data_IF_667393145354
#
_entry.id   IF_667393145354
#
_cell.length_a   1.000
_cell.length_b   1.000
_cell.length_c   1.000
_cell.angle_alpha   90.00
_cell.angle_beta   90.00
_cell.angle_gamma   90.00
#
_symmetry.space_group_name_H-M   'P 1'
#
loop_
_entity.id
_entity.type
_entity.pdbx_description
1 polymer ?
#
# COMPACT_ATOMS: atom_id res chain seq x y z
N UNK A 1 -2.62 7.71 48.58
CA UNK A 1 -3.69 6.95 48.12
C UNK A 1 -4.18 7.53 46.71
N UNK A 2 -3.75 6.70 45.88
CA UNK A 2 -4.12 7.56 44.46
C UNK A 2 -5.22 6.69 43.88
N UNK A 3 -6.16 7.21 43.48
CA UNK A 3 -7.37 6.27 42.97
C UNK A 3 -7.65 6.40 41.87
N UNK A 4 -7.08 4.96 40.85
CA UNK A 4 -6.74 4.21 39.89
C UNK A 4 -8.39 4.40 39.11
N UNK A 5 -9.49 4.64 39.86
CA UNK A 5 -10.91 3.99 39.38
C UNK A 5 -11.27 4.59 38.35
N UNK A 6 -10.96 5.20 37.39
CA UNK A 6 -11.13 5.09 35.94
C UNK A 6 -11.39 3.87 35.27
N UNK A 7 -12.33 3.40 35.30
CA UNK A 7 -12.63 2.16 34.75
C UNK A 7 -12.96 2.58 33.24
N UNK A 8 -12.36 1.48 32.07
CA UNK A 8 -12.26 1.96 30.56
C UNK A 8 -13.50 2.59 29.83
N UNK A 9 -13.50 4.00 30.01
CA UNK A 9 -14.92 4.50 29.24
C UNK A 9 -14.93 3.91 28.16
N UNK A 10 -16.17 3.13 27.96
CA UNK A 10 -16.16 2.61 27.00
C UNK A 10 -15.81 2.90 25.45
N UNK A 11 -15.20 2.89 24.63
CA UNK A 11 -14.77 3.70 23.73
C UNK A 11 -15.33 3.08 22.76
N UNK A 12 -16.86 3.36 22.40
CA UNK A 12 -17.97 3.58 21.61
C UNK A 12 -17.54 3.79 20.25
N UNK A 13 -17.22 2.47 19.23
CA UNK A 13 -16.63 2.61 17.79
C UNK A 13 -17.56 3.10 17.26
N UNK A 14 -17.41 4.62 16.18
CA UNK A 14 -18.04 4.56 15.40
C UNK A 14 -18.47 3.74 14.50
N UNK A 15 -19.63 3.92 14.32
CA UNK A 15 -20.68 3.11 13.11
C UNK A 15 -19.60 2.44 11.91
N UNK A 16 -18.86 3.41 11.53
CA UNK A 16 -18.26 3.50 10.25
C UNK A 16 -16.96 2.00 10.60
N UNK A 17 -16.45 1.98 11.90
CA UNK A 17 -15.66 0.77 12.09
C UNK A 17 -16.32 -0.42 12.28
N UNK A 18 -17.54 -0.48 12.55
CA UNK A 18 -18.09 -2.04 13.29
C UNK A 18 -19.28 -2.22 12.44
N UNK A 19 -19.45 -1.32 11.02
CA UNK A 19 -20.90 -1.76 10.71
C UNK A 19 -20.60 -1.67 9.17
N UNK A 20 -20.30 -2.64 8.45
CA UNK A 20 -20.35 -2.30 6.77
C UNK A 20 -21.44 -1.68 6.28
N UNK A 21 -21.34 -0.70 5.29
CA UNK A 21 -22.48 0.01 4.75
C UNK A 21 -23.16 -1.25 4.18
N UNK A 22 -24.91 -0.82 3.91
CA UNK A 22 -25.23 -1.67 3.23
C UNK A 22 -25.41 -2.38 2.06
N UNK A 23 -24.46 -1.50 0.56
CA UNK A 23 -23.86 -2.30 -0.20
C UNK A 23 -23.06 -3.34 -0.07
N UNK A 24 -22.33 -3.07 0.92
CA UNK A 24 -21.39 -4.22 1.13
C UNK A 24 -21.20 -5.24 1.83
N UNK A 25 -22.56 -5.40 2.43
CA UNK A 25 -23.01 -6.31 3.58
C UNK A 25 -22.80 -8.02 3.15
N UNK A 26 -22.53 -7.94 1.40
CA UNK A 26 -22.79 -9.42 1.11
C UNK A 26 -21.73 -9.86 0.48
N UNK A 27 -20.39 -9.16 0.49
CA UNK A 27 -19.29 -9.20 0.48
C UNK A 27 -18.92 -10.43 0.72
N UNK A 28 -18.43 -11.60 0.29
CA UNK A 28 -17.96 -12.97 1.34
C UNK A 28 -16.76 -12.44 1.74
N UNK A 29 -16.76 -10.94 2.87
CA UNK A 29 -15.66 -11.51 4.06
C UNK A 29 -15.92 -12.01 5.23
N UNK A 30 -16.36 -13.48 4.73
CA UNK A 30 -16.29 -14.38 5.82
C UNK A 30 -14.97 -15.03 5.69
N UNK A 31 -14.25 -15.86 7.02
CA UNK A 31 -13.08 -16.65 6.75
C UNK A 31 -12.22 -16.73 5.91
N UNK A 32 -10.91 -16.17 5.75
CA UNK A 32 -10.30 -15.87 4.36
C UNK A 32 -9.56 -17.56 4.01
N UNK A 33 -9.46 -18.38 2.90
CA UNK A 33 -9.10 -19.47 2.78
C UNK A 33 -7.93 -19.60 2.27
N UNK A 34 -7.18 -20.29 2.28
CA UNK A 34 -6.06 -20.37 1.38
C UNK A 34 -6.42 -21.25 -0.05
N UNK A 35 -5.50 -20.48 -1.36
CA UNK A 35 -5.72 -21.19 -2.31
C UNK A 35 -5.21 -22.75 -2.18
N UNK A 36 -5.78 -23.25 -2.70
CA UNK A 36 -5.03 -24.85 -2.66
C UNK A 36 -3.75 -24.62 -3.87
N UNK A 37 -3.99 -24.25 -5.10
CA UNK A 37 -3.17 -24.19 -6.03
C UNK A 37 -2.45 -22.85 -6.33
N UNK A 38 -1.31 -22.60 -6.23
CA UNK A 38 -0.96 -21.22 -6.98
C UNK A 38 -2.00 -21.04 -8.45
N UNK A 39 -1.87 -19.58 -8.13
CA UNK A 39 -2.59 -18.99 -9.22
C UNK A 39 -1.66 -19.14 -10.70
N UNK A 40 -2.01 -18.54 -11.99
CA UNK A 40 -0.78 -18.33 -13.19
C UNK A 40 -0.10 -17.37 -12.48
N UNK A 41 1.20 -17.66 -13.08
CA UNK A 41 2.57 -17.19 -12.70
C UNK A 41 2.74 -15.67 -13.45
N UNK A 42 1.56 -15.82 -14.08
CA UNK A 42 1.51 -14.85 -15.36
C UNK A 42 1.63 -13.22 -15.26
N UNK A 43 2.00 -13.10 -13.64
CA UNK A 43 2.10 -11.63 -13.05
C UNK A 43 3.41 -11.46 -12.07
N UNK A 44 4.50 -10.91 -12.39
CA UNK A 44 5.00 -10.93 -11.84
C UNK A 44 5.01 -10.97 -10.14
N UNK A 45 5.38 -11.07 -9.35
CA UNK A 45 5.30 -10.78 -7.64
C UNK A 45 6.15 -10.43 -7.18
N UNK A 46 7.37 -10.80 -7.46
CA UNK A 46 9.12 -10.31 -7.22
C UNK A 46 9.00 -9.07 -6.55
N UNK A 47 7.97 -7.82 -6.62
CA UNK A 47 7.62 -6.89 -6.53
C UNK A 47 7.65 -6.95 -4.69
N UNK A 48 6.83 -8.00 -4.27
CA UNK A 48 6.32 -7.90 -2.91
C UNK A 48 6.85 -9.15 -2.31
N UNK A 49 7.40 -10.15 -3.13
CA UNK A 49 7.49 -11.89 -2.59
C UNK A 49 9.05 -12.18 -2.52
N UNK A 50 10.02 -11.41 -3.12
CA UNK A 50 10.97 -11.31 -2.70
C UNK A 50 11.57 -10.71 -2.00
N UNK A 51 12.75 -11.26 -1.35
CA UNK A 51 13.67 -11.29 -0.29
C UNK A 51 14.92 -10.14 -0.59
N UNK A 52 15.27 -9.56 -0.03
CA UNK A 52 16.43 -8.97 -0.34
C UNK A 52 17.51 -9.35 -0.70
N UNK A 53 17.74 -10.58 0.01
CA UNK A 53 19.15 -11.70 -0.60
C UNK A 53 18.02 -12.73 -2.23
N UNK A 54 16.96 -12.88 -1.94
CA UNK A 54 16.52 -13.10 -3.59
C UNK A 54 17.06 -12.32 -4.75
N UNK A 55 16.30 -11.24 -4.51
CA UNK A 55 16.60 -10.19 -5.11
C UNK A 55 18.24 -9.73 -5.95
N UNK A 56 19.32 -10.34 -4.98
CA UNK A 56 20.90 -9.90 -5.23
C UNK A 56 21.28 -11.34 -5.58
N UNK A 57 20.49 -12.50 -5.44
CA UNK A 57 20.86 -13.97 -6.57
C UNK A 57 20.19 -13.84 -7.56
N UNK A 58 19.19 -13.18 -8.08
CA UNK A 58 18.32 -13.20 -9.61
C UNK A 58 18.87 -11.77 -10.02
N UNK A 59 19.86 -11.16 -9.12
CA UNK A 59 20.53 -10.24 -10.06
C UNK A 59 21.74 -10.48 -10.86
N UNK A 60 22.17 -11.29 -9.72
CA UNK A 60 23.72 -11.96 -10.41
C UNK A 60 23.35 -13.32 -11.06
N UNK A 61 22.62 -14.26 -11.54
CA UNK A 61 22.47 -15.00 -12.20
C UNK A 61 21.95 -14.46 -13.58
N UNK A 62 21.34 -13.23 -13.42
CA UNK A 62 20.78 -12.69 -15.01
C UNK A 62 22.24 -11.72 -15.17
N UNK A 63 23.08 -11.87 -14.61
CA UNK A 63 24.52 -10.51 -15.46
C UNK A 63 25.47 -11.82 -15.83
N UNK A 64 25.52 -13.34 -15.40
CA UNK A 64 26.17 -14.15 -15.44
C UNK A 64 25.57 -15.01 -16.91
N UNK A 65 23.82 -15.45 -16.89
CA UNK A 65 23.33 -15.89 -18.24
C UNK A 65 23.37 -14.85 -19.29
N UNK A 66 23.63 -14.87 -20.37
CA UNK A 66 23.40 -14.11 -21.40
C UNK A 66 22.37 -14.37 -21.57
N UNK A 67 20.93 -13.50 -21.15
CA UNK A 67 19.48 -12.97 -21.94
C UNK A 67 19.96 -11.85 -22.47
N UNK A 68 19.45 -11.78 -23.25
CA UNK A 68 18.94 -10.23 -23.94
C UNK A 68 18.27 -9.53 -23.40
N UNK A 69 18.77 -8.49 -22.70
CA UNK A 69 17.69 -6.97 -22.29
C UNK A 69 16.57 -6.65 -23.12
N UNK A 70 15.51 -7.38 -22.50
CA UNK A 70 14.01 -6.59 -22.85
C UNK A 70 14.51 -5.77 -21.73
N UNK A 71 14.63 -4.45 -22.20
CA UNK A 71 14.33 -3.04 -21.57
C UNK A 71 12.71 -3.12 -21.24
N UNK A 72 12.13 -3.97 -20.34
CA UNK A 72 11.24 -3.35 -19.98
C UNK A 72 10.75 -1.83 -20.11
N UNK A 73 8.98 -2.09 -20.57
CA UNK A 73 8.62 -0.83 -21.55
C UNK A 73 8.03 0.02 -19.46
N UNK A 74 9.22 1.03 -19.82
CA UNK A 74 8.70 1.87 -18.82
C UNK A 74 7.24 2.40 -18.51
N UNK A 75 6.64 2.03 -17.53
CA UNK A 75 5.01 2.08 -17.76
C UNK A 75 5.06 3.43 -17.47
N UNK A 76 4.36 3.93 -19.09
CA UNK A 76 4.05 5.07 -19.90
C UNK A 76 2.85 5.77 -19.06
N UNK A 77 3.00 6.54 -17.82
CA UNK A 77 1.54 7.28 -16.87
C UNK A 77 1.00 7.81 -18.26
N UNK A 78 -0.50 7.61 -17.47
CA UNK A 78 -1.79 8.33 -18.80
C UNK A 78 -1.69 9.37 -18.56
N UNK A 79 -2.35 9.87 -19.18
CA UNK A 79 -2.51 11.79 -19.11
C UNK A 79 -2.85 12.23 -17.78
N UNK A 80 -4.24 11.17 -17.22
CA UNK A 80 -4.71 11.31 -16.13
C UNK A 80 -4.16 11.40 -15.03
N UNK A 81 -2.81 10.83 -14.70
CA UNK A 81 -1.63 10.94 -13.81
C UNK A 81 -0.66 11.63 -14.01
N UNK A 82 -0.31 11.93 -14.57
CA UNK A 82 0.31 13.20 -14.94
C UNK A 82 -0.12 14.56 -14.48
N UNK A 83 -1.65 15.06 -14.91
CA UNK A 83 -1.97 16.07 -14.26
C UNK A 83 -2.68 16.11 -13.08
N UNK A 84 -3.27 14.62 -12.38
CA UNK A 84 -3.38 14.50 -10.63
C UNK A 84 -1.67 14.61 -10.14
N UNK A 85 -0.33 14.69 -10.79
CA UNK A 85 1.08 14.42 -10.21
C UNK A 85 1.12 16.05 -9.92
N UNK A 86 1.02 17.13 -11.29
CA UNK A 86 0.83 18.05 -11.37
C UNK A 86 -0.02 18.87 -10.32
N UNK A 87 -1.04 18.26 -10.02
CA UNK A 87 -1.99 19.19 -9.11
C UNK A 87 -1.41 18.88 -7.50
N UNK A 88 -1.08 17.83 -7.55
CA UNK A 88 -0.58 17.44 -5.63
C UNK A 88 0.60 18.32 -6.24
N UNK A 89 1.69 18.49 -6.50
CA UNK A 89 2.68 19.21 -6.97
C UNK A 89 2.35 20.47 -6.01
N UNK A 90 1.49 20.93 -7.29
CA UNK A 90 1.05 22.84 -7.02
C UNK A 90 0.71 22.55 -5.42
N UNK A 91 -0.49 21.62 -5.04
CA UNK A 91 -0.54 22.06 -3.79
C UNK A 91 0.13 21.74 -2.45
N UNK A 92 0.93 20.79 -2.44
CA UNK A 92 2.25 20.44 -1.87
C UNK A 92 2.83 21.86 -1.29
N UNK A 93 2.93 22.47 -2.84
CA UNK A 93 4.69 23.47 -2.76
C UNK A 93 3.59 24.77 -2.06
N UNK A 94 2.39 25.24 -2.19
CA UNK A 94 1.68 25.97 -1.73
C UNK A 94 0.71 25.66 0.10
N UNK A 95 0.78 24.54 0.65
CA UNK A 95 0.41 24.32 1.57
C UNK A 95 1.02 23.57 2.12
N UNK A 96 2.59 22.75 1.70
CA UNK A 96 3.48 22.59 2.98
C UNK A 96 3.97 23.40 3.47
N UNK A 97 3.98 24.69 3.59
CA UNK A 97 4.93 25.38 4.18
C UNK A 97 4.01 26.03 5.63
N UNK A 98 2.51 25.68 5.10
CA UNK A 98 2.04 25.86 6.29
C UNK A 98 1.64 24.64 7.49
N UNK A 99 1.79 23.80 6.97
CA UNK A 99 1.24 22.21 7.21
C UNK A 99 3.15 21.57 8.52
N UNK A 100 4.19 22.45 7.54
CA UNK A 100 5.67 21.89 8.64
C UNK A 100 5.86 23.06 9.68
N UNK A 101 4.72 23.94 9.63
CA UNK A 101 5.41 25.54 10.67
C UNK A 101 4.35 25.14 11.66
N UNK A 102 3.57 23.87 11.98
CA UNK A 102 3.19 23.83 13.25
C UNK A 102 3.46 22.75 13.90
N UNK A 103 4.40 22.39 13.84
CA UNK A 103 5.41 21.31 14.73
C UNK A 103 6.59 22.66 16.01
N UNK A 104 5.68 23.29 17.14
CA UNK A 104 6.28 23.39 18.13
C UNK A 104 5.96 24.42 18.87
N UNK A 105 4.56 24.07 19.81
CA UNK A 105 4.57 24.54 21.19
C UNK A 105 3.73 23.68 21.81
#
# INVERSE_FOLDING_TARGET
MVDWQSGPEDVVRETWMTELPPTLQHIGLGARTFKKRAGPESKDRSLWTDTPADRERKLRERLEGKETEEKEPVPQLSHKELQMAEKVSKYNVSSRDSSSAQRNN
#
